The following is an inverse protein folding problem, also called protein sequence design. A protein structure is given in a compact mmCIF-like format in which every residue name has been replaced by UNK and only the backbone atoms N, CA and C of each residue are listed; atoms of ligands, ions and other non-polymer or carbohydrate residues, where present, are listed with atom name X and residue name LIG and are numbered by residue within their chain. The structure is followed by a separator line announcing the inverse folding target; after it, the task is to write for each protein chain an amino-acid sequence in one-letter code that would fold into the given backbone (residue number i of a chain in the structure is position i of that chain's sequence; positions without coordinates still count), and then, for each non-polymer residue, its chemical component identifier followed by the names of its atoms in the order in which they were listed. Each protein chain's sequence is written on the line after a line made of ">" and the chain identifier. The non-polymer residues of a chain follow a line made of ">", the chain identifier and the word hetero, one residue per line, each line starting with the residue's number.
data_IF_734250041638
#
_entry.id   IF_734250041638
#
_cell.length_a   1.000
_cell.length_b   1.000
_cell.length_c   1.000
_cell.angle_alpha   90.00
_cell.angle_beta   90.00
_cell.angle_gamma   90.00
#
_symmetry.space_group_name_H-M   'P 1'
#
loop_
_entity.id
_entity.type
_entity.pdbx_description
1 polymer ?
#
# COMPACT_ATOMS: atom_id res chain seq x y z
N UNK A 1 -24.55 44.38 54.82
CA UNK A 1 -23.87 43.25 54.62
C UNK A 1 -24.59 42.31 53.18
N UNK A 2 -24.19 42.58 52.32
CA UNK A 2 -24.66 41.88 51.05
C UNK A 2 -23.72 41.18 49.94
N UNK A 3 -23.31 39.83 50.70
CA UNK A 3 -22.16 39.28 49.83
C UNK A 3 -22.00 39.03 47.99
N UNK A 4 -21.18 39.55 47.49
CA UNK A 4 -21.49 39.39 46.46
C UNK A 4 -20.46 37.97 45.89
N UNK A 5 -21.24 36.86 45.43
CA UNK A 5 -21.06 35.52 45.01
C UNK A 5 -20.75 35.55 43.60
N UNK A 6 -19.10 35.73 43.54
CA UNK A 6 -18.57 35.72 41.88
C UNK A 6 -18.81 34.18 41.46
N UNK A 7 -19.38 33.28 40.80
CA UNK A 7 -18.98 32.27 40.06
C UNK A 7 -18.34 32.26 39.32
N UNK A 8 -17.25 32.13 39.40
CA UNK A 8 -15.58 31.11 38.09
C UNK A 8 -16.63 29.77 37.25
N UNK A 9 -17.35 30.08 36.39
CA UNK A 9 -17.91 28.61 35.34
C UNK A 9 -16.34 28.44 34.92
N UNK A 10 -15.59 27.42 35.20
CA UNK A 10 -14.54 26.76 34.79
C UNK A 10 -14.96 26.10 33.58
N UNK A 11 -15.40 26.29 32.16
CA UNK A 11 -15.64 26.03 30.77
C UNK A 11 -14.44 24.83 30.48
N UNK A 12 -14.32 23.47 31.15
CA UNK A 12 -13.56 22.38 30.78
C UNK A 12 -14.06 22.31 29.03
N UNK A 13 -13.18 23.00 28.11
CA UNK A 13 -12.93 21.94 26.73
C UNK A 13 -12.87 20.91 26.81
N UNK A 14 -13.58 19.96 26.96
CA UNK A 14 -13.12 18.45 26.24
C UNK A 14 -12.81 18.03 24.49
N UNK A 15 -11.12 18.43 24.48
CA UNK A 15 -10.87 17.83 23.09
C UNK A 15 -11.12 16.52 23.06
N UNK A 16 -12.33 16.18 22.39
CA UNK A 16 -12.37 14.91 21.75
C UNK A 16 -11.42 14.39 21.23
N UNK A 17 -9.87 13.69 20.96
CA UNK A 17 -9.67 13.10 19.85
C UNK A 17 -10.27 12.15 19.40
N UNK A 18 -11.10 12.81 18.18
CA UNK A 18 -11.17 11.86 17.01
C UNK A 18 -10.44 10.82 16.96
N UNK A 19 -10.37 9.60 17.41
CA UNK A 19 -9.83 8.54 16.10
C UNK A 19 -9.62 8.34 15.11
N UNK A 20 -8.87 9.30 14.19
CA UNK A 20 -9.06 9.24 12.33
C UNK A 20 -8.70 8.01 12.41
N UNK A 21 -9.30 7.32 11.30
CA UNK A 21 -9.17 6.15 10.63
C UNK A 21 -8.25 6.46 9.78
N UNK A 22 -6.90 5.27 9.98
CA UNK A 22 -6.17 5.38 9.40
C UNK A 22 -6.52 4.42 8.37
N UNK A 23 -6.31 5.07 7.17
CA UNK A 23 -6.11 5.05 5.66
C UNK A 23 -4.77 5.23 5.82
N UNK A 24 -4.38 4.05 4.19
CA UNK A 24 -3.37 4.27 4.01
C UNK A 24 -3.04 5.02 2.40
N UNK A 25 -2.34 5.10 1.55
CA UNK A 25 -1.98 5.22 0.28
C UNK A 25 -1.06 4.27 -0.41
N UNK A 26 -1.70 3.25 -0.85
CA UNK A 26 -1.15 2.16 -2.07
C UNK A 26 -0.15 2.77 -3.22
N UNK A 27 0.81 3.16 -3.49
CA UNK A 27 1.62 3.75 -4.96
C UNK A 27 2.35 2.71 -5.49
N UNK A 28 1.94 2.83 -6.75
CA UNK A 28 2.37 1.87 -7.79
C UNK A 28 3.72 3.07 -8.35
N UNK A 29 4.51 2.54 -8.64
CA UNK A 29 6.32 3.21 -9.63
C UNK A 29 6.11 2.41 -10.98
N UNK A 30 4.74 1.97 -11.52
CA UNK A 30 5.27 1.43 -12.84
C UNK A 30 6.53 1.90 -13.91
N UNK A 31 6.68 0.78 -14.53
CA UNK A 31 7.93 1.00 -15.63
C UNK A 31 6.90 2.15 -16.84
N UNK A 32 7.84 3.04 -17.30
CA UNK A 32 7.74 4.06 -18.14
C UNK A 32 8.67 3.73 -19.46
N UNK A 33 7.28 2.76 -20.54
CA UNK A 33 8.36 2.59 -21.52
C UNK A 33 8.89 3.46 -22.38
N UNK A 34 8.71 5.06 -22.30
CA UNK A 34 8.83 5.98 -23.44
C UNK A 34 9.48 7.20 -22.40
N UNK A 35 10.22 6.69 -21.12
CA UNK A 35 11.37 7.44 -20.13
C UNK A 35 12.10 7.95 -21.06
N UNK A 36 12.99 9.00 -20.89
CA UNK A 36 13.62 9.91 -21.67
C UNK A 36 14.94 8.79 -21.29
N UNK A 37 15.95 8.80 -22.62
CA UNK A 37 17.37 7.85 -21.96
C UNK A 37 18.05 9.15 -21.37
N UNK A 38 18.31 8.45 -20.35
CA UNK A 38 19.70 10.01 -19.72
C UNK A 38 21.19 9.01 -19.83
N UNK A 39 21.84 9.81 -19.20
CA UNK A 39 23.42 9.20 -19.17
C UNK A 39 23.45 7.94 -18.30
N UNK A 40 24.32 7.41 -17.63
CA UNK A 40 24.43 6.38 -16.45
C UNK A 40 24.62 7.64 -14.96
N UNK A 41 25.50 8.77 -15.25
CA UNK A 41 25.93 9.66 -14.22
C UNK A 41 24.51 9.91 -13.41
N UNK A 42 23.93 10.29 -14.88
CA UNK A 42 22.36 11.26 -13.85
C UNK A 42 21.28 10.06 -13.44
N UNK A 43 20.90 9.31 -14.48
CA UNK A 43 20.38 7.70 -13.84
C UNK A 43 20.78 7.34 -12.30
N UNK A 44 22.29 7.16 -12.14
CA UNK A 44 22.75 6.91 -11.21
C UNK A 44 22.64 7.76 -9.81
N UNK A 45 22.71 8.97 -10.40
CA UNK A 45 22.60 10.14 -9.04
C UNK A 45 21.01 10.33 -8.67
N UNK A 46 20.42 10.33 -9.60
CA UNK A 46 18.62 9.90 -9.69
C UNK A 46 18.12 8.91 -8.95
N UNK A 47 19.02 7.74 -8.76
CA UNK A 47 18.43 6.97 -8.32
C UNK A 47 19.10 7.04 -7.05
N UNK A 48 20.39 7.32 -6.61
CA UNK A 48 20.50 7.38 -5.51
C UNK A 48 19.84 8.58 -4.40
N UNK A 49 19.34 9.38 -5.22
CA UNK A 49 18.55 10.60 -4.69
C UNK A 49 16.86 9.55 -3.95
N UNK A 50 16.55 8.68 -5.04
CA UNK A 50 15.65 8.36 -4.76
C UNK A 50 15.34 7.19 -3.62
N UNK A 51 16.55 6.32 -3.56
CA UNK A 51 16.93 6.02 -2.22
C UNK A 51 17.18 6.25 -1.14
N UNK A 52 17.88 8.03 -0.94
CA UNK A 52 18.19 8.78 0.48
C UNK A 52 16.35 9.10 0.53
N UNK A 53 15.62 9.37 -0.65
CA UNK A 53 14.27 9.81 -0.10
C UNK A 53 13.53 8.89 0.66
N UNK A 54 13.58 7.61 0.39
CA UNK A 54 12.84 6.76 0.94
C UNK A 54 13.48 6.05 2.16
N UNK A 55 14.65 6.34 2.49
CA UNK A 55 15.12 6.18 4.04
C UNK A 55 14.78 7.64 4.64
N UNK A 56 14.85 8.83 3.86
CA UNK A 56 14.05 10.02 5.36
C UNK A 56 12.65 9.82 5.37
N UNK A 57 11.41 9.38 4.34
CA UNK A 57 10.52 9.40 4.26
C UNK A 57 9.80 7.98 5.68
N UNK A 58 10.64 7.01 5.62
CA UNK A 58 10.77 6.08 5.96
C UNK A 58 11.04 6.30 7.81
N UNK A 59 12.09 6.97 8.14
CA UNK A 59 12.61 7.65 9.69
C UNK A 59 11.61 8.29 10.33
N UNK A 60 10.77 9.44 8.78
CA UNK A 60 9.78 10.69 9.10
C UNK A 60 8.50 9.77 9.73
N UNK A 61 8.25 8.70 9.60
CA UNK A 61 7.04 7.85 9.62
C UNK A 61 5.96 7.81 8.48
N UNK A 62 6.60 8.29 7.61
CA UNK A 62 5.61 8.65 6.14
C UNK A 62 5.24 6.98 5.17
N UNK A 63 6.59 6.84 5.14
CA UNK A 63 6.52 5.42 4.31
C UNK A 63 6.82 4.40 5.13
N UNK A 64 6.15 3.60 5.12
CA UNK A 64 4.99 2.26 6.07
C UNK A 64 6.57 1.28 5.46
N UNK A 65 6.45 0.91 4.13
CA UNK A 65 6.53 -0.33 2.91
C UNK A 65 6.94 0.33 2.06
N UNK A 66 8.60 -0.17 1.02
CA UNK A 66 8.82 -0.40 0.13
C UNK A 66 9.08 -1.14 -0.79
N UNK A 67 9.44 -1.48 -2.15
CA UNK A 67 9.80 -2.42 -2.43
C UNK A 67 9.61 -2.84 -4.05
N UNK A 68 10.69 -3.48 -4.74
CA UNK A 68 11.01 -3.30 -6.20
C UNK A 68 9.85 -4.87 -6.52
N UNK A 69 9.54 -4.31 -7.51
CA UNK A 69 9.05 -6.12 -8.35
C UNK A 69 10.02 -6.42 -9.13
N UNK A 70 10.09 -7.62 -9.61
CA UNK A 70 10.99 -8.31 -10.40
C UNK A 70 10.38 -7.55 -12.24
N UNK A 71 11.26 -7.53 -12.64
CA UNK A 71 10.48 -6.96 -13.99
C UNK A 71 10.86 -5.60 -14.15
N UNK A 72 10.88 -4.79 -13.15
CA UNK A 72 11.02 -3.62 -12.58
C UNK A 72 9.59 -2.59 -12.34
N UNK A 73 9.86 -1.80 -12.05
CA UNK A 73 9.07 -0.54 -10.98
C UNK A 73 9.21 -1.50 -9.55
N UNK A 74 7.75 -0.68 -9.01
CA UNK A 74 7.73 -1.04 -7.53
C UNK A 74 6.73 -0.49 -6.94
N UNK A 75 6.63 -0.65 -5.33
CA UNK A 75 5.58 -0.04 -4.80
C UNK A 75 6.24 0.77 -3.77
N UNK A 76 5.46 1.34 -2.84
CA UNK A 76 5.25 2.24 -1.60
C UNK A 76 4.09 2.25 -1.16
N UNK A 77 4.21 2.03 0.25
CA UNK A 77 2.88 2.09 1.08
C UNK A 77 2.92 3.48 1.79
N UNK A 78 1.98 4.46 1.80
CA UNK A 78 2.73 5.58 2.91
C UNK A 78 1.19 5.70 4.00
N UNK A 79 1.89 6.37 4.70
CA UNK A 79 1.20 6.58 6.12
C UNK A 79 0.38 7.93 6.26
N UNK A 80 -0.70 7.91 4.64
CA UNK A 80 -1.08 9.05 4.45
C UNK A 80 -2.69 8.94 4.84
N UNK A 81 -3.23 10.34 5.10
CA UNK A 81 -5.04 10.46 5.38
C UNK A 81 -5.57 10.73 3.92
N UNK A 82 -4.86 11.24 2.89
CA UNK A 82 -5.44 11.44 1.45
C UNK A 82 -4.29 11.36 0.69
N UNK A 83 -4.88 10.95 -0.74
CA UNK A 83 -4.29 11.19 -1.80
C UNK A 83 -3.14 11.87 -2.16
N UNK A 84 -3.86 13.66 -1.62
CA UNK A 84 -3.01 14.60 -1.55
C UNK A 84 -1.66 15.13 -1.26
N UNK A 85 -2.05 14.55 0.08
CA UNK A 85 -0.77 14.42 1.19
C UNK A 85 -0.04 13.21 0.68
N UNK A 86 -0.22 12.24 0.07
CA UNK A 86 0.54 11.20 -0.40
C UNK A 86 1.14 12.12 -2.03
N UNK A 87 0.61 12.66 -2.45
CA UNK A 87 1.15 12.76 -3.72
C UNK A 87 2.28 14.08 -4.01
N UNK A 88 2.47 14.76 -2.40
CA UNK A 88 2.96 16.19 -2.30
C UNK A 88 4.41 15.46 -1.31
N UNK A 89 4.63 13.92 -0.76
CA UNK A 89 5.50 13.45 -0.30
C UNK A 89 6.22 12.65 -1.37
N UNK A 90 5.44 12.17 -2.13
CA UNK A 90 5.58 11.62 -3.52
C UNK A 90 6.63 12.93 -4.93
N UNK A 91 6.35 13.91 -4.26
CA UNK A 91 6.91 15.24 -5.35
C UNK A 91 8.62 15.36 -4.53
N UNK A 92 8.89 14.98 -3.88
CA UNK A 92 10.12 15.17 -3.01
C UNK A 92 10.93 14.07 -3.32
N UNK A 93 10.82 13.03 -4.06
CA UNK A 93 11.38 11.72 -5.16
C UNK A 93 12.17 12.28 -6.07
N UNK A 94 13.43 12.37 -6.40
CA UNK A 94 14.21 12.82 -7.37
C UNK A 94 13.57 11.63 -8.76
N UNK A 95 13.89 10.58 -8.48
CA UNK A 95 13.24 9.75 -9.84
C UNK A 95 11.26 9.88 -10.19
N UNK A 96 11.07 10.15 -8.92
CA UNK A 96 9.31 10.76 -9.69
C UNK A 96 9.20 12.22 -10.56
N UNK A 97 9.91 13.35 -9.77
CA UNK A 97 10.49 14.22 -10.34
C UNK A 97 10.97 14.32 -11.84
N UNK A 98 11.92 13.17 -11.97
CA UNK A 98 12.63 13.15 -13.42
C UNK A 98 11.74 11.96 -14.10
N UNK A 99 10.30 11.51 -14.10
CA UNK A 99 9.10 10.94 -14.69
C UNK A 99 10.29 9.88 -14.60
N UNK A 100 10.55 8.99 -13.90
CA UNK A 100 11.09 7.76 -14.27
C UNK A 100 10.27 6.87 -14.13
N UNK A 101 9.05 6.80 -13.57
CA UNK A 101 8.05 5.55 -13.37
C UNK A 101 6.53 6.37 -14.04
N UNK A 102 5.69 5.74 -14.65
CA UNK A 102 3.95 6.23 -14.25
C UNK A 102 3.53 5.60 -12.68
N UNK A 103 2.96 6.78 -11.59
CA UNK A 103 2.65 6.80 -11.12
C UNK A 103 0.93 6.61 -10.90
N UNK A 104 1.37 5.61 -10.22
CA UNK A 104 -0.32 5.45 -9.83
C UNK A 104 -0.49 5.48 -8.15
N UNK A 105 -1.51 5.79 -7.59
CA UNK A 105 -2.17 5.98 -5.92
C UNK A 105 -3.68 5.55 -6.09
N UNK A 106 -3.73 4.75 -4.95
CA UNK A 106 -5.09 3.96 -4.60
C UNK A 106 -4.96 4.78 -2.87
N UNK A 107 -6.28 4.99 -2.31
CA UNK A 107 -6.59 4.93 -0.99
C UNK A 107 -6.65 3.37 -0.80
N UNK A 108 -5.82 3.18 0.27
CA UNK A 108 -5.93 1.62 1.24
C UNK A 108 -6.55 1.14 2.16
N UNK A 109 -7.37 -0.20 2.28
CA UNK A 109 -7.84 -0.30 3.39
C UNK A 109 -7.75 -1.32 3.33
N UNK A 110 -6.44 -2.27 4.37
CA UNK A 110 -6.15 -3.59 4.90
C UNK A 110 -7.45 -4.71 5.08
N UNK A 111 -7.50 -5.31 4.72
CA UNK A 111 -8.08 -6.62 5.00
C UNK A 111 -7.82 -7.95 5.51
N UNK A 112 -6.58 -8.18 5.10
CA UNK A 112 -5.38 -9.42 6.13
C UNK A 112 -4.15 -8.57 6.29
N UNK A 113 -4.28 -8.82 7.38
CA UNK A 113 -3.02 -8.05 8.60
C UNK A 113 -3.28 -6.59 8.24
N UNK A 114 -2.28 -5.46 9.10
CA UNK A 114 -2.19 -4.24 8.80
C UNK A 114 -1.10 -4.05 7.87
N UNK A 115 -0.46 -2.68 7.91
CA UNK A 115 0.74 -2.47 7.67
C UNK A 115 1.10 -2.09 8.75
N UNK A 116 2.69 -2.25 9.09
CA UNK A 116 3.98 -2.27 9.45
C UNK A 116 4.78 -1.42 9.19
N UNK A 117 5.25 -0.36 9.76
CA UNK A 117 6.69 -0.02 9.86
C UNK A 117 7.92 -1.32 10.22
N UNK A 118 8.90 -1.36 9.42
CA UNK A 118 9.90 -1.77 9.74
C UNK A 118 10.87 -1.38 10.25
N UNK A 119 11.70 -2.33 11.54
CA UNK A 119 12.96 -1.44 11.89
C UNK A 119 13.59 -1.08 10.76
N UNK A 120 15.01 -0.52 11.55
CA UNK A 120 16.47 -0.30 10.70
C UNK A 120 16.86 -0.98 10.66
N UNK A 121 16.64 -2.45 10.85
CA UNK A 121 17.43 -4.18 10.81
C UNK A 121 16.37 -4.76 10.48
N UNK A 122 16.09 -5.23 8.81
CA UNK A 122 15.00 -5.71 8.36
C UNK A 122 15.79 -7.21 7.17
N UNK A 123 14.90 -7.83 7.38
CA UNK A 123 15.87 -9.17 6.42
C UNK A 123 14.52 -8.88 5.07
N UNK A 124 14.89 -8.49 3.59
CA UNK A 124 14.43 -8.66 2.56
C UNK A 124 14.30 -10.23 2.18
N UNK A 125 12.75 -10.06 1.68
CA UNK A 125 12.18 -11.20 1.17
C UNK A 125 11.26 -11.26 -0.20
N UNK A 126 11.03 -12.40 -0.60
CA UNK A 126 10.54 -12.43 -1.56
C UNK A 126 8.99 -12.73 -1.42
N UNK A 127 7.74 -12.05 -1.83
CA UNK A 127 6.44 -12.88 -1.81
C UNK A 127 5.74 -12.63 -3.35
N UNK A 128 4.61 -13.46 -3.41
CA UNK A 128 4.13 -13.33 -4.76
C UNK A 128 3.19 -11.83 -4.27
N UNK A 129 3.39 -10.89 -5.30
CA UNK A 129 1.76 -10.20 -5.07
C UNK A 129 1.14 -10.19 -5.93
N UNK A 130 -0.23 -10.12 -6.00
CA UNK A 130 -1.42 -9.91 -6.92
C UNK A 130 -2.22 -8.85 -6.87
N UNK A 131 -2.35 -8.02 -7.70
CA UNK A 131 -3.58 -6.89 -8.30
C UNK A 131 -4.51 -7.47 -9.14
N UNK A 132 -5.42 -7.26 -7.95
CA UNK A 132 -6.86 -7.50 -8.57
C UNK A 132 -7.51 -6.28 -9.53
N UNK A 133 -8.41 -6.39 -10.90
CA UNK A 133 -9.04 -5.41 -11.35
C UNK A 133 -10.41 -6.04 -11.53
N UNK A 134 -11.59 -5.09 -11.12
CA UNK A 134 -12.75 -5.57 -11.43
C UNK A 134 -13.23 -5.46 -13.03
N UNK A 135 -13.72 -6.51 -13.80
CA UNK A 135 -13.89 -6.34 -14.65
C UNK A 135 -15.06 -6.71 -15.04
N UNK A 136 -16.31 -6.40 -14.39
CA UNK A 136 -17.47 -6.61 -14.69
C UNK A 136 -18.31 -7.50 -13.67
N UNK A 137 -17.77 -7.75 -12.63
CA UNK A 137 -18.22 -8.40 -11.32
C UNK A 137 -19.45 -7.86 -10.64
N UNK A 138 -20.48 -8.39 -10.55
CA UNK A 138 -21.26 -8.00 -10.02
C UNK A 138 -21.26 -7.64 -8.78
N UNK A 139 -21.74 -6.78 -7.44
CA UNK A 139 -21.47 -6.28 -5.95
C UNK A 139 -21.75 -7.38 -5.26
N UNK A 140 -22.53 -8.57 -5.72
CA UNK A 140 -22.91 -9.03 -4.44
C UNK A 140 -21.59 -10.62 -4.87
N UNK A 141 -21.02 -11.05 -6.11
CA UNK A 141 -20.26 -11.79 -6.62
C UNK A 141 -19.11 -11.45 -5.45
N UNK A 142 -18.60 -10.12 -5.18
CA UNK A 142 -17.81 -10.08 -4.10
C UNK A 142 -17.65 -10.86 -2.98
N UNK A 143 -18.26 -11.43 -2.61
CA UNK A 143 -18.53 -11.65 -1.40
C UNK A 143 -17.88 -13.24 -1.54
N UNK A 144 -17.89 -13.79 -2.85
CA UNK A 144 -17.12 -14.88 -2.81
C UNK A 144 -15.91 -14.63 -3.74
N UNK A 145 -15.51 -13.63 -3.71
CA UNK A 145 -14.28 -13.88 -3.84
C UNK A 145 -13.35 -13.46 -2.30
N UNK A 146 -14.09 -12.50 -1.77
CA UNK A 146 -14.00 -12.51 -0.01
C UNK A 146 -13.79 -13.93 0.47
N UNK A 147 -14.39 -14.85 0.27
CA UNK A 147 -14.50 -16.25 0.67
C UNK A 147 -13.35 -17.12 0.31
N UNK A 148 -13.33 -16.93 -0.64
CA UNK A 148 -12.26 -17.55 -1.17
C UNK A 148 -10.75 -17.05 -0.69
N UNK A 149 -10.55 -15.67 -0.75
CA UNK A 149 -9.23 -14.75 0.31
C UNK A 149 -9.43 -15.50 1.84
N UNK A 150 -10.51 -16.16 2.17
CA UNK A 150 -10.37 -16.70 3.81
C UNK A 150 -9.94 -17.95 3.89
N UNK A 151 -10.39 -18.38 2.61
CA UNK A 151 -10.11 -19.98 2.31
C UNK A 151 -8.10 -20.09 2.26
N UNK A 152 -7.60 -19.17 1.28
CA UNK A 152 -6.03 -19.00 1.26
C UNK A 152 -5.48 -18.65 2.41
N UNK A 153 -6.37 -17.71 3.07
CA UNK A 153 -5.98 -17.30 4.35
C UNK A 153 -5.83 -18.35 5.64
N UNK A 154 -6.69 -19.08 5.42
CA UNK A 154 -7.26 -20.07 6.65
C UNK A 154 -6.13 -21.37 6.36
N UNK A 155 -5.69 -21.31 5.09
CA UNK A 155 -4.09 -21.97 4.58
C UNK A 155 -2.44 -21.40 5.14
N UNK A 156 -2.87 -20.61 5.81
CA UNK A 156 -1.62 -19.93 5.84
C UNK A 156 -0.88 -19.06 4.24
N UNK A 157 -1.92 -18.99 3.52
CA UNK A 157 -0.90 -18.83 2.34
C UNK A 157 -0.87 -17.23 1.98
N UNK A 158 -2.15 -16.68 2.56
CA UNK A 158 -1.77 -14.95 2.70
C UNK A 158 -0.70 -14.43 3.20
N UNK A 159 -0.15 -13.20 3.30
CA UNK A 159 0.54 -12.76 3.75
C UNK A 159 -0.02 -11.34 4.69
N UNK A 160 -0.90 -10.65 3.11
CA UNK A 160 -1.32 -9.74 3.73
C UNK A 160 -2.41 -9.49 2.40
N UNK A 161 -3.45 -8.27 2.80
CA UNK A 161 -3.97 -7.73 2.00
C UNK A 161 -5.46 -6.72 2.24
N UNK A 162 -5.29 -6.21 0.61
CA UNK A 162 -6.62 -4.97 1.00
C UNK A 162 -7.30 -4.62 0.13
N UNK A 163 -8.13 -3.68 0.12
CA UNK A 163 -8.76 -2.58 -1.08
C UNK A 163 -8.77 -2.10 -1.30
N UNK A 164 -8.93 -1.13 -2.85
CA UNK A 164 -8.50 0.14 -2.87
C UNK A 164 -9.88 0.91 -2.79
N UNK A 165 -10.99 -0.49 -3.57
CA UNK A 165 -12.23 0.07 -3.54
C UNK A 165 -13.46 -1.30 -3.03
N UNK A 166 -14.59 -1.11 -3.44
CA UNK A 166 -15.71 -1.58 -2.66
C UNK A 166 -16.37 -2.97 -3.65
N UNK A 167 -15.26 -2.55 -5.17
CA UNK A 167 -16.11 -3.15 -6.06
C UNK A 167 -14.86 -4.47 -6.59
N UNK A 168 -13.82 -4.89 -5.92
CA UNK A 168 -12.85 -5.42 -5.73
C UNK A 168 -11.37 -5.61 -6.33
N UNK A 169 -11.26 -4.17 -6.90
CA UNK A 169 -10.04 -3.80 -6.74
C UNK A 169 -9.24 -3.53 -5.54
N UNK A 170 -8.24 -4.23 -5.70
CA UNK A 170 -7.15 -4.58 -4.67
C UNK A 170 -6.34 -5.03 -4.67
N UNK A 171 -5.53 -5.76 -3.49
CA UNK A 171 -4.21 -6.47 -3.61
C UNK A 171 -4.44 -7.66 -2.64
N UNK A 172 -3.46 -8.78 -2.72
CA UNK A 172 -3.12 -9.37 -2.16
C UNK A 172 -1.38 -9.60 -1.51
N UNK A 173 -0.81 -10.24 -0.76
CA UNK A 173 0.55 -10.99 -0.51
C UNK A 173 0.38 -11.85 -0.32
N UNK A 174 1.07 -13.19 -0.51
CA UNK A 174 1.04 -14.43 -0.95
C UNK A 174 2.34 -15.01 -0.58
N UNK A 175 2.45 -15.96 0.41
CA UNK A 175 3.93 -16.74 0.37
C UNK A 175 4.05 -17.33 -1.39
N UNK A 176 5.71 -16.61 -1.39
CA UNK A 176 6.36 -17.03 -2.64
C UNK A 176 6.03 -18.21 -3.46
N UNK A 177 5.83 -19.10 -3.15
CA UNK A 177 5.33 -20.67 -3.44
C UNK A 177 4.03 -20.78 -4.06
N UNK A 178 3.02 -19.69 -3.71
CA UNK A 178 1.57 -19.84 -4.55
C UNK A 178 1.88 -19.56 -5.92
N UNK A 179 1.20 -20.65 -6.35
CA UNK A 179 1.23 -20.44 -7.89
C UNK A 179 -0.02 -19.59 -8.14
N UNK A 180 0.40 -19.36 -9.86
CA UNK A 180 -1.08 -18.97 -10.64
C UNK A 180 -2.19 -19.33 -10.63
N UNK A 181 -1.99 -20.78 -10.31
CA UNK A 181 -3.17 -21.63 -10.86
C UNK A 181 -4.32 -21.65 -9.69
N UNK A 182 -3.12 -21.99 -8.48
CA UNK A 182 -4.04 -21.36 -7.26
C UNK A 182 -5.08 -19.79 -6.75
N UNK A 183 -4.55 -19.14 -7.44
CA UNK A 183 -5.68 -17.73 -7.59
C UNK A 183 -6.31 -17.67 -8.65
N UNK A 184 -6.28 -18.79 -9.73
CA UNK A 184 -6.99 -18.50 -11.13
C UNK A 184 -8.06 -19.67 -10.51
N UNK A 185 -8.15 -20.45 -9.24
CA UNK A 185 -9.23 -20.94 -8.70
C UNK A 185 -10.27 -20.00 -8.43
N UNK A 186 -9.91 -18.63 -8.09
CA UNK A 186 -10.80 -17.55 -7.38
C UNK A 186 -12.89 -17.95 -8.30
N UNK A 187 -13.64 -18.33 -8.04
CA UNK A 187 -14.62 -18.26 -9.21
C UNK A 187 -15.31 -16.92 -10.06
N UNK A 188 -14.58 -16.00 -9.75
CA UNK A 188 -14.75 -14.67 -10.18
C UNK A 188 -13.85 -14.47 -11.68
N UNK A 189 -12.53 -15.09 -10.91
CA UNK A 189 -11.29 -14.98 -11.82
C UNK A 189 -11.44 -15.86 -12.76
N UNK A 190 -12.21 -17.07 -12.65
CA UNK A 190 -12.59 -17.88 -13.73
C UNK A 190 -13.58 -17.59 -14.42
N UNK A 191 -14.52 -16.87 -13.93
CA UNK A 191 -16.07 -16.48 -14.30
C UNK A 191 -15.65 -15.13 -15.81
N UNK A 192 -13.69 -14.26 -15.87
CA UNK A 192 -13.04 -13.50 -16.43
C UNK A 192 -13.69 -12.28 -15.55
N UNK A 193 -14.38 -12.30 -14.94
CA UNK A 193 -15.43 -10.68 -13.97
C UNK A 193 -14.38 -10.01 -12.78
N UNK A 194 -13.35 -10.70 -12.66
CA UNK A 194 -12.23 -10.40 -12.00
C UNK A 194 -10.96 -10.84 -13.03
N UNK A 195 -10.15 -9.68 -13.09
CA UNK A 195 -8.64 -9.81 -13.43
C UNK A 195 -7.78 -9.65 -12.75
N UNK A 196 -6.53 -9.88 -12.47
CA UNK A 196 -4.97 -10.37 -12.18
C UNK A 196 -3.99 -10.06 -12.63
N UNK A 197 -2.99 -9.28 -11.87
CA UNK A 197 -2.08 -9.83 -12.44
C UNK A 197 -1.15 -9.95 -11.30
N UNK A 198 -0.12 -10.92 -11.77
CA UNK A 198 0.66 -11.36 -10.73
C UNK A 198 1.87 -11.20 -10.74
N UNK A 199 3.45 -10.89 -9.66
CA UNK A 199 4.52 -10.53 -9.82
C UNK A 199 5.25 -10.57 -8.55
N UNK A 200 6.55 -11.07 -8.98
CA UNK A 200 7.78 -11.10 -7.37
C UNK A 200 7.63 -9.47 -6.91
N UNK A 201 7.67 -9.92 -5.48
CA UNK A 201 7.65 -8.49 -4.58
C UNK A 201 9.07 -8.85 -4.04
N UNK A 202 9.92 -7.36 -4.25
CA UNK A 202 10.84 -7.90 -2.87
C UNK A 202 10.59 -6.94 -2.29
N UNK A 203 10.62 -7.19 -0.67
CA UNK A 203 9.91 -6.14 0.34
C UNK A 203 10.56 -6.86 1.61
N UNK A 204 10.72 -5.66 2.72
CA UNK A 204 11.18 -6.26 4.22
C UNK A 204 10.15 -6.86 4.50
N UNK A 205 10.48 -8.16 5.31
CA UNK A 205 9.95 -9.21 6.02
C UNK A 205 8.99 -8.35 7.42
N UNK A 206 8.01 -8.28 7.40
CA UNK A 206 6.95 -7.44 8.65
C UNK A 206 6.29 -6.60 8.15
N UNK A 207 6.43 -5.91 6.94
CA UNK A 207 5.94 -4.82 6.34
C UNK A 207 4.43 -5.08 6.19
N UNK A 208 3.76 -6.40 6.51
CA UNK A 208 2.08 -6.31 6.09
C UNK A 208 1.77 -7.06 7.85
N UNK A 209 2.79 -6.77 8.44
CA UNK A 209 2.32 -7.14 10.43
C UNK A 209 2.37 -8.73 10.22
N UNK A 210 2.95 -9.66 9.43
CA UNK A 210 3.08 -10.90 9.55
C UNK A 210 3.99 -11.46 10.97
N UNK A 211 3.37 -12.41 11.54
CA UNK A 211 4.19 -12.90 12.70
C UNK A 211 5.18 -13.71 12.16
#
# INVERSE_FOLDING_TARGET
>A
MKKLFVLFAFITIQVTAFAQNKSYTFVFLNNKPDKEVLSKEKSDSIMQGHMNNIGRLAKEGKLLAAGPFEGGGGLFVLNTTSLDEARQWLETDPGVKAKRWNIEMFPFTPTVNSICPVGEKFEMVFYQFVRFTNAGAPPDAISQHNAFIQKLNGNNLVIGGGNFDNTGNGILILNADVTKEQVEADPIIASGKLRFEMKMLYIAKGSFCEK
#
